data_IF_305194787750
#
_entry.id   IF_305194787750
#
_cell.length_a   1.000
_cell.length_b   1.000
_cell.length_c   1.000
_cell.angle_alpha   90.00
_cell.angle_beta   90.00
_cell.angle_gamma   90.00
#
_symmetry.space_group_name_H-M   'P 1'
#
loop_
_entity.id
_entity.type
_entity.pdbx_description
1 polymer ?
#
# COMPACT_ATOMS: atom_id res chain seq x y z
N UNK A 1 -43.62 -8.34 14.50
CA UNK A 1 -44.34 -8.07 13.43
C UNK A 1 -43.39 -7.24 12.16
N UNK A 2 -43.39 -7.69 11.01
CA UNK A 2 -41.94 -7.87 10.08
C UNK A 2 -42.60 -6.68 9.09
N UNK A 3 -42.41 -5.37 9.54
CA UNK A 3 -42.47 -4.34 8.94
C UNK A 3 -41.54 -3.85 7.85
N UNK A 4 -41.26 -4.65 6.52
CA UNK A 4 -41.17 -4.34 5.34
C UNK A 4 -41.32 -3.68 4.47
N UNK A 5 -40.84 -2.99 3.80
CA UNK A 5 -41.62 -1.95 2.51
C UNK A 5 -40.67 -3.19 1.82
N UNK A 6 -41.23 -3.48 0.48
CA UNK A 6 -40.73 -4.12 -0.43
C UNK A 6 -41.13 -3.10 -1.43
N UNK A 7 -40.07 -2.50 -2.13
CA UNK A 7 -40.71 -1.60 -3.44
C UNK A 7 -40.02 -2.73 -4.44
N UNK A 8 -41.84 -2.91 -5.37
CA UNK A 8 -41.92 -3.84 -6.47
C UNK A 8 -40.85 -3.26 -7.66
N UNK A 9 -41.20 -4.36 -8.63
CA UNK A 9 -40.17 -3.71 -9.95
C UNK A 9 -38.45 -3.29 -10.07
N UNK A 10 -38.34 -3.03 -8.62
CA UNK A 10 -36.64 -2.52 -8.66
C UNK A 10 -35.70 -3.37 -9.73
N UNK A 11 -35.84 -4.95 -9.77
CA UNK A 11 -34.82 -5.36 -10.88
C UNK A 11 -35.80 -5.61 -12.07
N UNK A 12 -36.77 -5.82 -12.26
CA UNK A 12 -37.41 -5.98 -13.55
C UNK A 12 -37.62 -4.75 -14.43
N UNK A 13 -37.65 -3.58 -13.88
CA UNK A 13 -37.95 -2.32 -14.65
C UNK A 13 -36.53 -1.30 -14.35
N UNK A 14 -35.72 -1.82 -14.56
CA UNK A 14 -34.25 -0.62 -14.52
C UNK A 14 -33.74 -0.83 -16.26
N UNK A 15 -33.71 0.96 -15.85
CA UNK A 15 -32.53 1.09 -17.13
C UNK A 15 -31.24 1.36 -16.29
N UNK A 16 -30.08 0.84 -17.26
CA UNK A 16 -29.41 1.06 -16.83
C UNK A 16 -28.80 2.64 -16.56
N UNK A 17 -27.66 2.77 -15.01
CA UNK A 17 -27.48 4.11 -14.64
C UNK A 17 -25.92 4.13 -15.82
N UNK A 18 -25.87 4.66 -16.73
CA UNK A 18 -24.89 5.08 -17.77
C UNK A 18 -24.78 6.49 -17.12
N UNK A 19 -23.48 7.01 -17.23
CA UNK A 19 -23.09 8.24 -17.03
C UNK A 19 -21.97 8.24 -15.70
N UNK A 20 -21.28 9.66 -15.52
CA UNK A 20 -20.18 10.17 -14.83
C UNK A 20 -20.87 9.89 -13.06
N UNK A 21 -22.28 10.24 -13.14
CA UNK A 21 -22.84 10.45 -11.61
C UNK A 21 -22.53 9.51 -10.45
N UNK A 22 -21.71 10.12 -9.59
CA UNK A 22 -21.40 8.99 -8.34
C UNK A 22 -22.27 9.21 -7.39
N UNK A 23 -23.36 8.84 -7.56
CA UNK A 23 -24.31 9.19 -6.45
C UNK A 23 -25.45 7.82 -6.75
N UNK A 24 -24.95 6.99 -5.49
CA UNK A 24 -26.01 5.53 -4.99
C UNK A 24 -27.00 6.24 -4.41
N UNK A 25 -27.83 5.35 -4.01
CA UNK A 25 -28.74 5.54 -3.34
C UNK A 25 -28.14 4.43 -1.85
N UNK A 26 -28.40 4.83 -0.81
CA UNK A 26 -27.64 4.33 0.37
C UNK A 26 -29.02 4.37 1.39
N UNK A 27 -28.58 3.28 2.30
CA UNK A 27 -29.27 3.70 3.48
C UNK A 27 -28.94 3.36 4.96
N UNK A 28 -29.27 4.35 5.51
CA UNK A 28 -28.60 4.65 7.45
C UNK A 28 -28.83 3.39 7.99
N UNK A 29 -28.12 2.89 9.30
CA UNK A 29 -28.43 2.05 10.26
C UNK A 29 -29.64 2.47 10.75
N UNK A 30 -30.17 3.48 10.66
CA UNK A 30 -31.82 4.20 11.21
C UNK A 30 -32.95 3.78 10.05
N UNK A 31 -32.70 2.70 9.05
CA UNK A 31 -33.34 2.40 8.01
C UNK A 31 -33.55 3.65 6.81
N UNK A 32 -32.88 5.33 7.09
CA UNK A 32 -33.31 6.32 6.34
C UNK A 32 -32.19 6.01 4.73
N UNK A 33 -33.40 6.60 3.85
CA UNK A 33 -32.53 6.73 2.37
C UNK A 33 -31.76 8.06 2.50
N UNK A 34 -31.05 7.79 1.67
CA UNK A 34 -29.98 9.45 1.29
C UNK A 34 -29.21 8.89 0.15
N UNK A 35 -28.30 9.32 -0.25
CA UNK A 35 -27.39 9.78 -1.20
C UNK A 35 -26.09 9.04 -0.50
N UNK A 36 -25.18 8.28 -1.02
CA UNK A 36 -24.13 7.72 -1.10
C UNK A 36 -22.97 8.61 -1.43
N UNK A 37 -21.80 8.62 -1.12
CA UNK A 37 -20.21 9.16 -1.74
C UNK A 37 -20.64 10.85 -1.42
N UNK A 38 -21.22 11.21 -0.52
CA UNK A 38 -20.92 12.81 -0.32
C UNK A 38 -19.72 13.23 0.06
N UNK A 39 -18.39 13.85 -0.30
CA UNK A 39 -16.99 13.98 0.62
C UNK A 39 -16.74 15.42 0.17
N UNK A 40 -17.74 16.60 -0.07
CA UNK A 40 -17.78 18.12 -0.12
C UNK A 40 -17.13 18.66 0.84
N UNK A 41 -16.05 19.25 1.25
CA UNK A 41 -15.42 20.08 2.57
C UNK A 41 -16.44 20.37 3.48
N UNK A 42 -17.71 21.03 3.04
CA UNK A 42 -18.68 21.40 3.89
C UNK A 42 -19.62 20.41 4.68
N UNK A 43 -19.25 19.11 4.69
CA UNK A 43 -19.59 18.22 5.36
C UNK A 43 -18.63 17.47 6.28
N UNK A 44 -17.35 17.93 6.37
CA UNK A 44 -16.61 17.14 7.00
C UNK A 44 -15.92 18.54 7.95
N UNK A 45 -15.49 18.09 9.37
CA UNK A 45 -14.48 19.09 10.03
C UNK A 45 -12.94 18.41 10.53
N UNK A 46 -12.25 18.85 11.07
CA UNK A 46 -10.94 18.15 11.40
C UNK A 46 -9.90 17.56 10.63
N UNK A 47 -10.33 18.33 9.78
CA UNK A 47 -9.32 17.99 7.95
C UNK A 47 -7.64 17.80 8.63
N UNK A 48 -7.55 16.15 8.56
CA UNK A 48 -6.05 15.97 8.67
C UNK A 48 -5.30 14.98 7.95
N UNK A 49 -4.11 15.40 7.25
CA UNK A 49 -3.30 13.68 6.36
C UNK A 49 -4.12 12.44 7.66
N UNK A 50 -4.12 11.22 7.00
CA UNK A 50 -3.79 10.17 7.44
C UNK A 50 -2.92 9.96 8.37
N UNK A 51 -1.66 9.90 7.63
CA UNK A 51 -0.09 9.37 8.58
C UNK A 51 -0.17 7.97 8.95
N UNK A 52 0.13 7.47 9.92
CA UNK A 52 -0.30 6.27 10.20
C UNK A 52 -1.56 5.91 10.51
N UNK A 53 -2.79 6.79 10.28
CA UNK A 53 -3.69 5.90 10.56
C UNK A 53 -4.19 4.83 9.43
N UNK A 54 -3.84 4.84 8.08
CA UNK A 54 -3.95 4.14 7.74
C UNK A 54 -2.88 2.43 7.32
N UNK A 55 -2.24 2.51 8.44
CA UNK A 55 -0.98 1.19 8.63
C UNK A 55 -1.96 0.26 9.57
N UNK A 56 -3.45 0.77 9.94
CA UNK A 56 -4.35 -0.83 10.17
C UNK A 56 -4.58 -1.79 9.71
N UNK A 57 -4.24 -1.49 7.63
CA UNK A 57 -4.30 -2.51 6.45
C UNK A 57 -3.50 -3.12 7.11
N UNK A 58 -2.20 -3.19 7.39
CA UNK A 58 -0.81 -4.43 7.57
C UNK A 58 -2.00 -5.44 8.25
N UNK A 59 -2.49 -4.96 9.58
CA UNK A 59 -3.12 -6.12 10.20
C UNK A 59 -4.58 -6.96 9.78
N UNK A 60 -5.07 -6.23 8.78
CA UNK A 60 -6.33 -7.28 8.12
C UNK A 60 -5.91 -8.21 7.30
N UNK A 61 -6.41 -9.33 7.26
CA UNK A 61 -6.54 -10.74 7.05
C UNK A 61 -7.58 -10.97 5.96
N UNK A 62 -7.36 -10.67 4.28
CA UNK A 62 -8.28 -10.95 3.57
C UNK A 62 -8.55 -12.57 3.41
N UNK A 63 -9.79 -13.06 2.79
CA UNK A 63 -10.17 -14.54 2.97
C UNK A 63 -10.82 -14.88 1.34
N UNK A 64 -10.86 -15.48 1.43
CA UNK A 64 -11.93 -16.46 0.22
C UNK A 64 -13.40 -16.94 0.81
N UNK A 65 -14.31 -16.66 0.76
CA UNK A 65 -15.51 -17.49 0.86
C UNK A 65 -16.37 -18.00 -0.05
N UNK A 66 -17.45 -18.55 0.41
CA UNK A 66 -19.02 -18.54 -0.14
C UNK A 66 -20.04 -18.33 0.48
N UNK A 67 -20.78 -17.78 0.74
CA UNK A 67 -21.85 -17.56 1.65
C UNK A 67 -22.87 -18.90 1.70
N UNK A 68 -23.44 -18.81 3.16
CA UNK A 68 -24.58 -19.95 3.28
C UNK A 68 -24.98 -19.79 2.33
N UNK A 69 -25.76 -21.14 1.84
CA UNK A 69 -26.88 -21.38 0.95
C UNK A 69 -28.18 -20.79 1.16
N UNK A 70 -28.46 -20.57 2.50
CA UNK A 70 -29.89 -19.77 2.77
C UNK A 70 -29.53 -18.45 2.00
N UNK A 71 -28.59 -17.67 2.35
CA UNK A 71 -28.30 -16.51 1.70
C UNK A 71 -27.98 -16.18 0.08
N UNK A 72 -27.31 -16.91 -0.31
CA UNK A 72 -26.91 -17.49 -1.75
C UNK A 72 -26.79 -18.59 -2.13
N UNK A 73 -27.96 -18.84 -2.80
CA UNK A 73 -27.92 -20.31 -3.80
C UNK A 73 -27.21 -20.30 -4.41
N UNK A 74 -26.83 -19.22 -5.36
CA UNK A 74 -25.66 -19.85 -6.42
C UNK A 74 -24.60 -20.14 -5.94
N UNK A 75 -24.05 -20.30 -5.08
CA UNK A 75 -22.27 -20.45 -3.77
C UNK A 75 -21.38 -19.63 -4.70
N UNK A 76 -21.75 -18.46 -5.23
CA UNK A 76 -20.79 -18.07 -6.00
C UNK A 76 -19.24 -17.97 -5.22
N UNK A 77 -17.99 -17.82 -5.44
CA UNK A 77 -17.01 -17.46 -4.87
C UNK A 77 -16.31 -16.07 -4.92
N UNK A 78 -16.78 -15.36 -3.39
CA UNK A 78 -16.44 -14.40 -3.18
C UNK A 78 -15.17 -14.26 -2.30
N UNK A 79 -14.51 -12.71 -2.14
CA UNK A 79 -12.92 -12.71 -1.61
C UNK A 79 -13.78 -11.00 -1.13
N UNK A 80 -13.26 -11.12 0.25
CA UNK A 80 -13.35 -9.78 1.01
C UNK A 80 -12.75 -10.21 2.71
N UNK A 81 -13.35 -9.75 3.49
CA UNK A 81 -13.07 -9.81 4.69
C UNK A 81 -13.78 -10.35 6.00
N UNK A 82 -13.72 -10.70 6.94
CA UNK A 82 -14.62 -11.39 7.89
C UNK A 82 -14.62 -10.07 9.11
N UNK A 83 -16.13 -9.49 9.26
CA UNK A 83 -16.15 -8.40 10.32
C UNK A 83 -15.82 -8.33 11.75
N UNK A 84 -15.86 -9.43 12.08
CA UNK A 84 -14.93 -9.50 13.58
C UNK A 84 -14.03 -9.80 13.69
N UNK A 85 -12.93 -10.12 12.49
CA UNK A 85 -11.25 -10.00 12.67
C UNK A 85 -11.30 -8.83 12.01
N UNK A 86 -11.96 -7.62 11.42
CA UNK A 86 -11.86 -6.49 11.34
C UNK A 86 -12.16 -6.01 12.66
N UNK A 87 -13.02 -5.96 13.50
CA UNK A 87 -13.47 -4.99 14.90
C UNK A 87 -12.12 -5.68 16.01
N UNK A 88 -11.41 -6.89 15.36
CA UNK A 88 -10.03 -6.81 16.38
C UNK A 88 -9.14 -5.56 16.54
N UNK A 89 -8.89 -5.30 15.00
CA UNK A 89 -7.70 -4.97 14.11
C UNK A 89 -8.24 -3.41 14.40
N UNK A 90 -9.15 -2.95 13.87
CA UNK A 90 -9.67 -1.58 13.47
C UNK A 90 -11.44 -1.98 13.46
N UNK A 91 -11.65 -1.72 14.41
CA UNK A 91 -12.93 -1.41 15.09
C UNK A 91 -14.29 -0.17 14.29
N UNK A 92 -13.22 0.87 14.33
CA UNK A 92 -13.36 2.04 13.24
C UNK A 92 -14.27 1.66 11.46
N UNK A 93 -13.72 0.61 11.40
CA UNK A 93 -13.65 -0.08 9.89
C UNK A 93 -14.87 -0.85 9.81
N UNK A 94 -15.74 -1.01 10.85
CA UNK A 94 -16.50 -2.26 11.02
C UNK A 94 -17.95 -1.46 11.03
N UNK A 95 -18.88 -1.38 10.41
CA UNK A 95 -20.70 -1.55 10.87
C UNK A 95 -21.01 -2.36 11.53
N UNK A 96 -22.08 -2.15 12.72
CA UNK A 96 -22.42 -3.05 13.88
C UNK A 96 -23.91 -3.15 13.78
N UNK A 97 -24.50 -4.10 13.82
CA UNK A 97 -25.99 -4.22 14.17
C UNK A 97 -26.42 -3.41 15.14
N UNK A 98 -28.06 -3.58 14.84
CA UNK A 98 -28.65 -2.82 16.22
C UNK A 98 -28.43 -3.31 18.11
N UNK A 99 -27.82 -4.69 17.67
CA UNK A 99 -27.66 -5.25 19.04
C UNK A 99 -25.51 -5.11 19.66
N UNK A 100 -24.96 -4.72 18.68
CA UNK A 100 -23.86 -3.69 18.17
C UNK A 100 -22.75 -5.11 18.37
N UNK A 101 -22.97 -6.03 17.58
CA UNK A 101 -22.26 -7.77 17.16
C UNK A 101 -21.84 -6.54 15.56
N UNK A 102 -20.62 -7.01 15.15
CA UNK A 102 -19.87 -6.48 13.93
C UNK A 102 -20.89 -7.13 13.09
N UNK A 103 -21.32 -6.68 11.85
CA UNK A 103 -22.33 -7.01 10.86
C UNK A 103 -21.34 -6.71 9.28
N UNK A 104 -20.91 -5.83 8.86
CA UNK A 104 -20.16 -5.10 8.06
C UNK A 104 -19.21 -4.45 7.74
N UNK A 105 -18.48 -4.56 7.00
CA UNK A 105 -17.12 -4.12 6.76
C UNK A 105 -17.34 -2.75 6.10
N UNK A 106 -16.73 -1.37 6.36
CA UNK A 106 -16.49 -0.23 5.52
C UNK A 106 -15.68 -0.15 4.47
N UNK A 107 -15.70 -0.77 3.47
CA UNK A 107 -14.76 -1.01 2.16
C UNK A 107 -14.30 0.20 1.45
N UNK A 108 -15.78 0.99 1.06
CA UNK A 108 -14.91 2.47 0.84
C UNK A 108 -13.96 3.01 1.59
N UNK A 109 -13.78 3.18 2.99
CA UNK A 109 -12.87 3.63 3.87
C UNK A 109 -11.78 2.75 3.69
N UNK A 110 -11.87 1.57 3.65
CA UNK A 110 -10.42 0.78 3.27
C UNK A 110 -10.11 1.08 2.37
N UNK A 111 -10.45 1.45 1.07
CA UNK A 111 -9.97 2.23 -0.18
C UNK A 111 -9.21 3.36 -0.35
N UNK A 112 -10.06 4.10 0.65
CA UNK A 112 -9.08 5.47 1.28
C UNK A 112 -7.90 5.37 1.55
N UNK A 113 -7.96 4.35 2.74
CA UNK A 113 -6.51 3.75 3.39
C UNK A 113 -5.49 2.93 2.76
N UNK A 114 -5.84 2.13 1.24
CA UNK A 114 -4.91 1.24 0.43
C UNK A 114 -4.49 2.91 -0.83
N UNK A 115 -5.53 3.89 -0.97
CA UNK A 115 -4.98 4.75 -1.35
C UNK A 115 -3.84 5.69 -1.10
N UNK A 116 -3.56 6.15 0.55
CA UNK A 116 -3.30 6.58 1.33
C UNK A 116 -1.68 5.86 1.67
N UNK A 117 -1.29 4.50 1.79
CA UNK A 117 -0.35 3.45 1.64
C UNK A 117 0.09 3.24 0.57
N UNK A 118 -0.45 3.28 -0.79
CA UNK A 118 0.01 3.18 -2.24
C UNK A 118 0.76 4.74 -2.31
N UNK A 119 0.71 5.69 -2.06
CA UNK A 119 0.75 7.10 -2.17
C UNK A 119 2.18 6.83 -1.02
N UNK A 120 2.16 6.63 0.20
CA UNK A 120 3.21 6.38 1.36
C UNK A 120 4.11 5.61 0.37
N UNK A 121 3.83 4.48 -0.07
CA UNK A 121 4.89 3.16 -1.06
C UNK A 121 5.37 3.74 -1.99
N UNK A 122 4.94 4.47 -2.69
CA UNK A 122 5.45 4.94 -4.10
C UNK A 122 6.35 5.71 -4.01
N UNK A 123 6.52 6.62 -2.71
CA UNK A 123 7.30 8.34 -2.54
C UNK A 123 8.75 7.35 -1.83
N UNK A 124 8.42 6.02 -1.16
CA UNK A 124 9.45 5.95 -0.39
C UNK A 124 10.29 5.07 -1.39
N UNK A 125 9.79 4.38 -3.06
CA UNK A 125 10.15 3.53 -3.58
C UNK A 125 11.12 4.50 -4.97
N UNK A 126 10.66 6.29 -5.08
CA UNK A 126 11.64 6.56 -6.02
C UNK A 126 12.69 7.12 -4.92
N UNK A 127 12.54 7.62 -3.47
CA UNK A 127 13.34 7.50 -2.35
C UNK A 127 14.72 6.88 -2.77
N UNK A 128 13.87 5.42 -2.29
CA UNK A 128 14.98 4.37 -2.39
C UNK A 128 16.09 4.06 -3.92
N UNK A 129 14.65 4.15 -4.81
CA UNK A 129 15.60 4.89 -6.06
C UNK A 129 16.81 5.41 -6.37
N UNK A 130 16.49 6.73 -5.62
CA UNK A 130 17.42 7.88 -5.97
C UNK A 130 18.86 7.42 -5.59
N UNK A 131 18.37 6.26 -3.99
CA UNK A 131 19.96 6.14 -3.48
C UNK A 131 20.74 4.93 -4.27
N UNK A 132 19.97 4.23 -5.03
CA UNK A 132 20.16 3.37 -5.63
C UNK A 132 21.51 3.62 -6.65
N UNK A 133 21.03 4.62 -7.65
CA UNK A 133 21.42 5.33 -8.67
C UNK A 133 23.10 6.15 -7.77
N UNK A 134 22.67 6.82 -6.34
CA UNK A 134 23.88 7.00 -6.22
C UNK A 134 25.16 6.67 -5.82
N UNK A 135 24.63 5.39 -4.92
CA UNK A 135 25.85 4.39 -4.89
C UNK A 135 26.27 4.01 -6.21
N UNK A 136 25.15 3.37 -7.36
CA UNK A 136 25.99 2.71 -8.47
C UNK A 136 27.32 3.79 -8.80
N UNK A 137 26.98 5.57 -9.02
CA UNK A 137 27.74 6.18 -9.28
C UNK A 137 29.16 6.60 -8.24
N UNK A 138 28.70 6.26 -7.08
CA UNK A 138 30.03 6.23 -6.37
C UNK A 138 30.81 4.85 -6.01
N UNK A 139 29.89 3.69 -6.47
CA UNK A 139 30.89 2.17 -6.89
C UNK A 139 31.71 2.55 -8.12
N UNK A 140 31.28 3.13 -9.55
CA UNK A 140 31.85 3.50 -10.67
C UNK A 140 33.12 4.32 -9.84
N UNK A 141 32.96 5.31 -9.28
CA UNK A 141 34.30 6.13 -8.80
C UNK A 141 35.35 5.75 -8.03
N UNK A 142 34.54 4.29 -7.17
CA UNK A 142 35.89 4.04 -6.04
C UNK A 142 36.30 2.50 -7.31
N UNK A 143 35.89 2.21 -8.22
CA UNK A 143 36.17 1.38 -8.88
C UNK A 143 37.34 1.67 -10.14
N UNK A 144 37.05 3.16 -9.95
CA UNK A 144 38.37 3.72 -11.00
C UNK A 144 39.54 4.57 -10.04
N UNK A 145 38.99 4.15 -8.97
CA UNK A 145 40.30 4.39 -8.30
C UNK A 145 40.75 3.48 -7.89
N UNK A 146 40.79 2.12 -7.79
CA UNK A 146 40.89 1.34 -7.44
C UNK A 146 41.79 0.54 -8.59
N UNK A 147 41.19 0.77 -9.81
CA UNK A 147 42.35 0.81 -11.14
C UNK A 147 43.77 1.75 -10.60
N UNK A 148 43.38 2.72 -10.68
CA UNK A 148 44.15 3.78 -10.73
C UNK A 148 45.38 3.32 -9.34
N UNK A 149 44.92 2.73 -8.18
CA UNK A 149 45.97 2.22 -7.26
C UNK A 149 46.53 1.12 -8.03
N UNK A 150 46.22 0.13 -8.49
CA UNK A 150 46.70 -0.79 -8.96
C UNK A 150 47.71 -0.67 -10.40
N UNK A 151 47.66 0.23 -11.21
CA UNK A 151 48.53 1.14 -12.00
C UNK A 151 49.90 1.67 -11.21
N UNK A 152 49.49 2.70 -9.95
CA UNK A 152 50.66 3.10 -9.36
C UNK A 152 51.38 1.80 -8.91
N UNK A 153 50.78 0.64 -7.98
CA UNK A 153 51.03 -0.25 -7.12
C UNK A 153 52.45 -0.97 -8.50
N UNK A 154 51.78 -1.35 -9.59
CA UNK A 154 52.68 -2.06 -10.82
C UNK A 154 53.76 -1.03 -10.95
N UNK A 155 53.94 0.57 -11.26
CA UNK A 155 54.98 1.22 -11.27
C UNK A 155 56.02 1.22 -10.48
N UNK A 156 55.37 1.33 -8.67
CA UNK A 156 56.34 1.05 -7.81
C UNK A 156 57.25 -0.17 -8.00
N UNK A 157 56.21 -1.20 -7.94
CA UNK A 157 57.04 -2.77 -7.91
C UNK A 157 58.08 -3.00 -8.92
N UNK A 158 57.78 -2.12 -10.17
CA UNK A 158 58.85 -2.34 -11.72
C UNK A 158 60.04 -1.31 -11.10
N UNK A 159 60.05 -0.25 -10.60
CA UNK A 159 60.75 1.17 -9.81
C UNK A 159 61.89 0.26 -8.45
N UNK A 160 61.37 -0.92 -7.82
CA UNK A 160 62.16 -1.31 -6.93
C UNK A 160 62.79 -2.64 -7.76
N UNK A 161 62.30 -3.60 -8.62
CA UNK A 161 62.77 -4.37 -9.27
C UNK A 161 64.31 -3.57 -9.69
N UNK A 162 64.15 -2.57 -10.54
CA UNK A 162 65.35 -2.14 -11.15
C UNK A 162 66.30 -0.98 -10.35
N UNK A 163 65.87 -0.97 -9.24
CA UNK A 163 66.66 -0.16 -7.78
C UNK A 163 67.66 -1.46 -7.16
N UNK A 164 67.08 -2.71 -6.97
CA UNK A 164 67.79 -3.60 -6.31
C UNK A 164 69.07 -4.24 -7.43
N UNK A 165 69.00 -4.06 -8.71
CA UNK A 165 69.70 -4.63 -9.72
C UNK A 165 70.96 -4.01 -9.94
N UNK A 166 71.36 -2.65 -9.23
CA UNK A 166 72.69 -2.10 -9.27
C UNK A 166 73.48 -2.56 -7.75
N UNK A 167 73.96 -3.20 -7.88
CA UNK A 167 75.45 -3.54 -7.12
C UNK A 167 76.26 -1.86 -6.77
N UNK A 168 75.90 -1.69 -5.92
CA UNK A 168 77.40 -0.86 -5.01
C UNK A 168 78.47 -1.67 -4.60
N UNK A 169 79.17 -1.67 -6.09
CA UNK A 169 80.81 -2.25 -5.25
C UNK A 169 80.88 -1.12 -4.69
N UNK A 170 81.32 -1.06 -3.32
CA UNK A 170 81.68 0.40 -2.55
C UNK A 170 83.36 -0.99 -2.41
N UNK A 171 84.40 -0.14 -3.30
CA UNK A 171 85.57 -0.15 -3.39
C UNK A 171 86.09 0.47 -1.89
N UNK A 172 86.01 -0.35 -1.15
CA UNK A 172 87.27 0.15 0.27
C UNK A 172 87.90 -0.76 -0.04
N UNK A 173 89.16 0.64 0.61
CA UNK A 173 91.18 -0.32 0.25
C UNK A 173 91.28 -0.60 1.19
#
# INVERSE_FOLDING_TARGET
MNFGCFIGNIYSNVQPIVGTDPDSVTITSSGRLGRGNVSSRRYKHDIKPMEKASEVLYGLKPVRFRYNREYDATQTLAFGLIAEEVAEVAPDLVGRNPKGEPESVRYEQINALLLNEFLKEHKAFLEEQRKVLKLEAALEAVNARLKEQDAKIEKVSAQLKAGTATPQIVSNQ
#
